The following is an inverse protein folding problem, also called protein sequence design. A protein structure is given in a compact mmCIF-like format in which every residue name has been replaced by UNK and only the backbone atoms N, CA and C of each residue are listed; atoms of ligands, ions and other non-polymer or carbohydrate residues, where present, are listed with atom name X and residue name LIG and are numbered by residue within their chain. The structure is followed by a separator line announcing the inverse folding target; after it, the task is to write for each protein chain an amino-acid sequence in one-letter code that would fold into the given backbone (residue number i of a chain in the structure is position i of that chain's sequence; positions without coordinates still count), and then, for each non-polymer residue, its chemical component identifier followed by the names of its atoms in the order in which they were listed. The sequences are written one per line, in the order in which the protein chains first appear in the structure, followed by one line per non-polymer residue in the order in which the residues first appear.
data_IF_483727527872
#
_entry.id   IF_483727527872
#
_cell.length_a   1.000
_cell.length_b   1.000
_cell.length_c   1.000
_cell.angle_alpha   90.00
_cell.angle_beta   90.00
_cell.angle_gamma   90.00
#
_symmetry.space_group_name_H-M   'P 1'
#
loop_
_entity.id
_entity.type
_entity.pdbx_description
1 polymer ?
#
# COMPACT_ATOMS: atom_id res chain seq x y z
N UNK A 1 27.48 33.98 -17.07
CA UNK A 1 26.92 33.11 -17.87
C UNK A 1 27.96 32.00 -17.93
N UNK A 2 28.89 31.94 -16.78
CA UNK A 2 29.84 30.66 -16.92
C UNK A 2 29.65 29.59 -15.66
N UNK A 3 28.32 29.62 -14.81
CA UNK A 3 27.66 28.79 -14.11
C UNK A 3 27.15 27.70 -14.61
N UNK A 4 26.52 28.22 -15.36
CA UNK A 4 25.24 27.55 -16.21
C UNK A 4 25.83 26.48 -17.21
N UNK A 5 27.21 26.15 -17.59
CA UNK A 5 28.17 25.57 -18.18
C UNK A 5 28.68 24.11 -17.37
N UNK A 6 29.50 24.87 -16.26
CA UNK A 6 29.70 23.53 -15.69
C UNK A 6 28.80 22.73 -14.96
N UNK A 7 27.43 23.06 -14.31
CA UNK A 7 26.61 22.16 -14.11
C UNK A 7 25.63 20.75 -15.40
N UNK A 8 25.96 21.84 -16.19
CA UNK A 8 25.19 21.37 -17.43
C UNK A 8 26.65 20.30 -17.97
N UNK A 9 27.54 19.97 -17.88
CA UNK A 9 28.67 19.42 -18.33
C UNK A 9 28.57 17.86 -17.37
N UNK A 10 28.81 18.35 -16.07
CA UNK A 10 29.00 17.14 -15.09
C UNK A 10 27.52 15.91 -15.28
N UNK A 11 26.46 16.98 -15.71
CA UNK A 11 25.26 15.77 -15.60
C UNK A 11 25.28 15.55 -16.86
N UNK A 12 25.46 15.49 -17.95
CA UNK A 12 25.63 14.90 -19.30
C UNK A 12 26.20 13.34 -19.43
N UNK A 13 27.61 14.02 -18.73
CA UNK A 13 28.23 12.89 -18.45
C UNK A 13 28.26 11.74 -17.62
N UNK A 14 27.25 12.22 -16.33
CA UNK A 14 26.70 11.21 -15.84
C UNK A 14 25.69 10.08 -16.12
N UNK A 15 25.31 10.84 -17.45
CA UNK A 15 24.02 9.51 -18.06
C UNK A 15 24.68 8.78 -18.95
N UNK A 16 25.74 9.33 -19.39
CA UNK A 16 26.68 8.74 -20.63
C UNK A 16 27.49 7.57 -20.20
N UNK A 17 27.90 7.64 -19.32
CA UNK A 17 28.52 6.87 -18.17
C UNK A 17 27.48 5.97 -17.71
N UNK A 18 26.68 5.87 -16.71
CA UNK A 18 25.42 5.28 -16.66
C UNK A 18 25.00 4.45 -17.96
N UNK A 19 24.30 5.06 -18.97
CA UNK A 19 23.96 4.05 -19.86
C UNK A 19 24.95 3.01 -20.35
N UNK A 20 25.87 3.27 -20.68
CA UNK A 20 27.31 2.87 -21.17
C UNK A 20 27.72 1.56 -20.19
N UNK A 21 27.75 2.13 -18.49
CA UNK A 21 28.22 1.12 -18.17
C UNK A 21 27.26 0.46 -17.12
N UNK A 22 26.32 0.46 -16.84
CA UNK A 22 25.34 0.45 -15.93
C UNK A 22 23.96 -0.68 -16.67
N UNK A 23 23.05 0.33 -17.75
CA UNK A 23 22.72 0.00 -18.65
C UNK A 23 22.67 -1.21 -19.42
N UNK A 24 24.14 -1.04 -20.35
CA UNK A 24 24.41 -2.08 -21.07
C UNK A 24 25.59 -3.29 -20.90
N UNK A 25 25.41 -3.20 -19.01
CA UNK A 25 26.38 -4.06 -18.40
C UNK A 25 25.51 -5.64 -19.02
N UNK A 26 26.67 -6.63 -19.09
CA UNK A 26 26.43 -7.70 -19.26
C UNK A 26 25.41 -8.63 -18.10
N UNK A 27 25.92 -7.88 -16.92
CA UNK A 27 25.30 -8.22 -15.97
C UNK A 27 23.81 -8.11 -15.35
N UNK A 28 23.34 -9.55 -15.60
CA UNK A 28 21.95 -9.09 -15.49
C UNK A 28 21.30 -8.36 -13.64
N UNK A 29 21.98 -8.85 -12.90
CA UNK A 29 21.59 -7.85 -11.86
C UNK A 29 21.63 -6.63 -11.67
N UNK A 30 22.98 -6.04 -12.76
CA UNK A 30 23.23 -4.90 -11.98
C UNK A 30 22.62 -4.04 -13.31
N UNK A 31 21.99 -4.72 -14.24
CA UNK A 31 21.07 -3.76 -15.33
C UNK A 31 19.67 -3.96 -14.82
N UNK A 32 19.84 -4.75 -14.17
CA UNK A 32 17.97 -4.83 -13.41
C UNK A 32 17.88 -3.72 -11.98
N UNK A 33 19.06 -4.00 -11.51
CA UNK A 33 19.25 -2.35 -10.15
C UNK A 33 19.08 -1.15 -10.96
N UNK A 34 19.87 -1.16 -11.91
CA UNK A 34 20.31 0.53 -12.77
C UNK A 34 19.02 0.62 -13.52
N UNK A 35 17.94 -0.24 -13.88
CA UNK A 35 17.25 0.56 -14.54
C UNK A 35 16.14 0.57 -13.39
N UNK A 36 15.74 0.15 -12.48
CA UNK A 36 15.07 0.45 -11.10
C UNK A 36 15.67 1.93 -10.48
N UNK A 37 16.68 2.16 -11.11
CA UNK A 37 17.41 3.25 -10.03
C UNK A 37 17.20 4.40 -10.82
N UNK A 38 17.24 4.21 -12.41
CA UNK A 38 17.05 5.12 -13.76
C UNK A 38 15.42 5.96 -13.29
N UNK A 39 14.47 4.45 -12.89
CA UNK A 39 13.20 5.06 -13.10
C UNK A 39 13.06 5.85 -11.83
N UNK A 40 13.72 5.74 -10.46
CA UNK A 40 13.63 6.36 -9.50
C UNK A 40 13.61 7.63 -9.50
N UNK A 41 15.26 8.00 -10.37
CA UNK A 41 15.71 9.43 -10.39
C UNK A 41 14.67 10.23 -11.37
N UNK A 42 14.02 9.41 -12.82
CA UNK A 42 13.26 10.83 -13.45
C UNK A 42 12.39 10.50 -13.28
N UNK A 43 11.41 9.90 -12.74
CA UNK A 43 9.96 10.00 -11.95
C UNK A 43 9.70 10.66 -11.07
N UNK A 44 10.61 11.02 -9.58
CA UNK A 44 10.74 12.01 -8.81
C UNK A 44 10.19 13.27 -9.27
N UNK A 45 9.37 14.19 -8.90
CA UNK A 45 8.92 15.24 -8.88
C UNK A 45 9.89 16.28 -8.93
N UNK A 46 10.99 16.08 -8.18
CA UNK A 46 11.73 16.85 -7.65
C UNK A 46 12.50 17.62 -9.11
N UNK A 47 13.08 16.28 -10.04
CA UNK A 47 13.22 15.73 -11.01
C UNK A 47 13.36 15.96 -12.68
N UNK A 48 11.80 16.73 -12.80
CA UNK A 48 11.22 17.28 -13.95
C UNK A 48 12.22 18.06 -15.13
N UNK A 49 13.17 18.54 -14.49
CA UNK A 49 14.04 19.31 -15.50
C UNK A 49 14.89 18.20 -15.92
N UNK A 50 15.39 17.36 -15.18
CA UNK A 50 16.34 15.86 -15.68
C UNK A 50 16.16 15.11 -16.35
N UNK A 51 14.47 14.96 -15.98
CA UNK A 51 13.53 13.98 -16.92
C UNK A 51 13.94 14.22 -18.48
N UNK A 52 13.20 16.00 -18.46
CA UNK A 52 12.68 16.48 -19.29
C UNK A 52 13.90 16.33 -20.51
N UNK A 53 15.50 16.85 -19.88
CA UNK A 53 16.30 16.57 -20.40
C UNK A 53 17.03 15.19 -21.02
N UNK A 54 16.75 14.14 -20.44
CA UNK A 54 17.11 12.82 -20.34
C UNK A 54 15.97 12.49 -21.65
N UNK A 55 15.38 12.64 -21.33
CA UNK A 55 14.29 12.18 -23.24
C UNK A 55 14.20 12.83 -24.50
N UNK A 56 14.73 14.30 -23.94
CA UNK A 56 15.30 15.01 -25.13
C UNK A 56 16.45 14.64 -25.73
N UNK A 57 17.09 13.59 -25.49
CA UNK A 57 18.23 13.04 -26.24
C UNK A 57 18.05 11.49 -26.87
N UNK A 58 18.51 11.81 -28.06
CA UNK A 58 17.98 10.98 -29.20
C UNK A 58 18.79 9.43 -28.98
N UNK A 59 20.16 9.51 -28.38
CA UNK A 59 20.56 8.43 -27.83
C UNK A 59 19.89 7.52 -26.65
N UNK A 60 19.67 8.43 -25.52
CA UNK A 60 18.66 7.75 -24.16
C UNK A 60 17.22 7.62 -24.68
N UNK A 61 16.62 8.06 -25.59
CA UNK A 61 15.27 7.81 -26.31
C UNK A 61 15.81 6.47 -26.82
N UNK A 62 16.28 6.35 -27.65
CA UNK A 62 16.74 5.13 -28.85
C UNK A 62 16.72 3.72 -27.62
N UNK A 63 17.67 4.17 -26.46
CA UNK A 63 17.92 3.14 -25.40
C UNK A 63 16.73 2.83 -24.71
N UNK A 64 15.78 3.64 -24.55
CA UNK A 64 14.62 3.73 -23.87
C UNK A 64 13.36 2.86 -24.68
N UNK A 65 13.30 2.96 -26.09
CA UNK A 65 12.78 2.55 -27.23
C UNK A 65 13.45 0.82 -27.14
N UNK A 66 13.96 0.69 -27.12
CA UNK A 66 15.31 -0.76 -27.24
C UNK A 66 14.68 -1.82 -25.95
N UNK A 67 14.43 -0.89 -24.72
CA UNK A 67 14.09 -1.33 -23.20
C UNK A 67 12.60 -1.88 -23.92
N UNK A 68 11.70 -1.41 -24.46
CA UNK A 68 10.58 -1.56 -24.53
C UNK A 68 10.42 -3.20 -25.29
N UNK A 69 11.64 -3.30 -26.12
CA UNK A 69 11.40 -4.42 -27.28
C UNK A 69 11.93 -6.09 -25.81
N UNK A 70 12.97 -5.87 -25.22
CA UNK A 70 12.87 -7.04 -24.08
C UNK A 70 12.17 -7.71 -23.42
N UNK A 71 11.35 -6.20 -22.53
CA UNK A 71 10.19 -6.71 -21.69
C UNK A 71 8.47 -7.03 -21.82
N UNK A 72 8.64 -7.83 -22.75
CA UNK A 72 7.02 -8.07 -23.04
C UNK A 72 6.11 -8.97 -21.92
N UNK A 73 6.69 -8.51 -20.05
CA UNK A 73 5.83 -9.45 -18.88
C UNK A 73 5.83 -8.63 -18.13
N UNK A 74 4.68 -8.52 -17.48
CA UNK A 74 4.38 -7.21 -16.88
C UNK A 74 4.99 -6.95 -15.44
N UNK A 75 6.04 -6.67 -14.96
CA UNK A 75 7.13 -6.86 -14.05
C UNK A 75 7.51 -5.36 -14.04
N UNK A 76 7.35 -3.84 -14.48
CA UNK A 76 7.91 -3.23 -14.22
C UNK A 76 6.74 -1.70 -14.74
N UNK A 77 5.97 -1.87 -13.73
CA UNK A 77 4.65 -0.65 -14.11
C UNK A 77 5.33 0.84 -13.56
N UNK A 78 6.10 0.89 -12.39
CA UNK A 78 6.80 2.27 -12.70
C UNK A 78 7.52 2.78 -13.89
N UNK A 79 8.29 1.97 -14.41
CA UNK A 79 8.71 2.45 -15.71
C UNK A 79 7.88 2.47 -16.79
N UNK A 80 6.85 1.66 -16.66
CA UNK A 80 6.23 1.62 -18.00
C UNK A 80 5.40 3.21 -17.79
N UNK A 81 5.51 3.58 -16.42
CA UNK A 81 4.48 5.01 -16.19
C UNK A 81 5.62 6.07 -16.61
N UNK A 82 7.00 6.11 -16.28
CA UNK A 82 7.70 6.59 -16.86
C UNK A 82 8.18 7.22 -18.09
N UNK A 83 7.88 5.93 -19.00
CA UNK A 83 7.70 5.75 -20.50
C UNK A 83 6.64 6.16 -21.03
N UNK A 84 5.10 5.81 -20.71
CA UNK A 84 4.27 6.66 -20.75
C UNK A 84 4.32 8.67 -20.39
N UNK A 85 4.59 8.79 -19.42
CA UNK A 85 4.89 10.28 -18.92
C UNK A 85 5.89 10.80 -20.12
N UNK A 86 7.01 10.32 -20.24
CA UNK A 86 7.90 10.75 -21.25
C UNK A 86 7.37 10.77 -22.45
N UNK A 87 6.34 10.26 -22.99
CA UNK A 87 6.16 10.49 -24.48
C UNK A 87 4.95 11.19 -24.58
N UNK A 88 4.00 11.37 -23.57
CA UNK A 88 3.15 12.79 -23.33
C UNK A 88 3.78 13.78 -23.30
N UNK A 89 5.23 14.12 -22.88
CA UNK A 89 5.96 15.40 -22.78
C UNK A 89 6.31 15.78 -24.25
N UNK A 90 7.54 14.26 -25.00
CA UNK A 90 7.64 14.61 -26.02
C UNK A 90 6.90 15.17 -27.32
N UNK A 91 5.21 14.55 -27.22
CA UNK A 91 4.03 14.70 -28.01
C UNK A 91 3.86 16.39 -28.37
N UNK A 92 3.83 17.08 -26.82
CA UNK A 92 4.00 18.46 -26.80
C UNK A 92 5.13 19.59 -27.34
N UNK A 93 6.45 18.97 -27.25
CA UNK A 93 7.07 20.15 -28.01
C UNK A 93 8.33 19.30 -28.85
N UNK A 94 8.61 18.35 -29.47
CA UNK A 94 9.61 17.88 -30.13
C UNK A 94 10.11 18.14 -31.22
N UNK A 95 11.39 18.42 -31.73
CA UNK A 95 12.50 18.40 -32.69
C UNK A 95 11.83 17.50 -33.89
N UNK A 96 12.12 18.02 -35.29
CA UNK A 96 11.21 16.30 -36.59
C UNK A 96 12.03 15.28 -35.74
N UNK A 97 13.45 15.26 -35.53
CA UNK A 97 14.36 13.76 -35.20
C UNK A 97 14.01 12.66 -33.82
N UNK A 98 13.09 13.61 -33.30
CA UNK A 98 12.33 12.83 -32.22
C UNK A 98 10.78 12.33 -32.38
N UNK A 99 10.09 12.81 -33.57
CA UNK A 99 8.93 12.81 -33.92
C UNK A 99 9.45 11.39 -35.08
N UNK A 100 10.59 11.25 -35.45
CA UNK A 100 10.34 10.01 -36.20
C UNK A 100 11.18 8.96 -35.57
N UNK A 101 11.78 9.17 -34.25
CA UNK A 101 11.69 8.03 -33.47
C UNK A 101 10.33 7.03 -32.67
N UNK A 102 9.67 8.19 -32.42
CA UNK A 102 7.87 7.97 -32.28
C UNK A 102 7.41 7.27 -32.84
N UNK A 103 7.14 7.79 -34.06
CA UNK A 103 6.72 7.09 -35.63
C UNK A 103 7.01 6.01 -35.59
N UNK A 104 8.73 5.76 -35.46
CA UNK A 104 9.29 4.30 -36.33
C UNK A 104 8.68 3.48 -34.81
N UNK A 105 8.20 3.72 -33.57
CA UNK A 105 7.98 2.93 -32.62
C UNK A 105 6.11 3.09 -32.36
N UNK A 106 5.42 3.59 -33.25
CA UNK A 106 4.24 3.83 -33.18
C UNK A 106 3.19 2.96 -32.83
N UNK A 107 3.54 1.44 -33.24
CA UNK A 107 2.66 0.16 -32.57
C UNK A 107 3.02 -0.48 -30.99
N UNK A 108 4.13 -0.20 -30.58
CA UNK A 108 4.57 -0.48 -29.38
C UNK A 108 3.81 0.59 -28.27
N UNK A 109 4.00 1.77 -28.53
CA UNK A 109 3.67 3.14 -27.79
C UNK A 109 2.08 2.81 -27.85
N UNK A 110 1.60 2.63 -28.91
CA UNK A 110 0.06 2.29 -28.99
C UNK A 110 -0.36 1.41 -28.13
N UNK A 111 0.03 -0.05 -27.69
CA UNK A 111 -0.13 -1.19 -26.73
C UNK A 111 0.47 -0.94 -25.76
N UNK A 112 1.39 0.16 -25.73
CA UNK A 112 1.93 0.69 -24.13
C UNK A 112 1.00 1.58 -23.37
N UNK A 113 0.01 2.59 -24.35
CA UNK A 113 -1.25 3.19 -24.25
C UNK A 113 -2.44 2.56 -23.91
N UNK A 114 -2.27 1.74 -24.37
CA UNK A 114 -3.86 0.48 -24.30
C UNK A 114 -3.60 0.07 -23.22
N UNK A 115 -2.78 -0.85 -22.44
CA UNK A 115 -2.38 -1.52 -21.05
C UNK A 115 -2.69 -0.90 -19.93
N UNK A 116 -2.15 0.78 -20.30
CA UNK A 116 -2.78 2.15 -19.02
C UNK A 116 -3.89 1.96 -18.89
N UNK A 117 -4.59 1.90 -20.29
CA UNK A 117 -6.06 2.42 -20.46
C UNK A 117 -6.52 1.59 -19.61
N UNK A 118 -7.01 0.17 -19.74
CA UNK A 118 -7.61 -1.21 -19.27
C UNK A 118 -6.89 -1.33 -17.83
N UNK A 119 -5.81 -0.83 -17.34
CA UNK A 119 -5.58 -1.24 -16.27
C UNK A 119 -6.33 0.26 -15.52
N UNK A 120 -6.61 1.23 -15.56
CA UNK A 120 -7.43 2.55 -15.36
C UNK A 120 -8.65 1.84 -14.94
N UNK A 121 -9.46 1.46 -16.35
CA UNK A 121 -10.45 1.18 -16.18
C UNK A 121 -10.97 -0.05 -15.28
N UNK A 122 -9.85 -1.30 -15.33
CA UNK A 122 -10.06 -2.54 -14.28
C UNK A 122 -9.66 -1.88 -12.86
N UNK A 123 -9.19 -0.68 -12.13
CA UNK A 123 -9.13 -1.14 -10.57
C UNK A 123 -9.97 -0.11 -10.00
N UNK A 124 -10.95 0.56 -11.04
CA UNK A 124 -12.33 1.21 -9.98
C UNK A 124 -13.38 -0.06 -10.28
N UNK A 125 -13.70 -0.96 -10.99
CA UNK A 125 -14.17 -1.73 -11.18
C UNK A 125 -14.09 -3.07 -9.77
N UNK A 126 -12.56 -3.18 -9.76
CA UNK A 126 -12.27 -4.03 -8.62
C UNK A 126 -12.90 -3.48 -7.19
N UNK A 127 -12.37 -2.09 -7.41
CA UNK A 127 -12.75 -0.75 -5.95
C UNK A 127 -14.49 -1.79 -5.98
N UNK A 128 -15.33 -1.21 -6.81
CA UNK A 128 -16.73 -1.23 -6.87
C UNK A 128 -17.44 -2.74 -6.68
N UNK A 129 -16.36 -3.87 -6.85
CA UNK A 129 -17.18 -5.25 -6.57
C UNK A 129 -16.61 -5.07 -4.75
N UNK A 130 -15.31 -4.49 -4.60
CA UNK A 130 -14.82 -4.95 -3.17
C UNK A 130 -15.39 -4.07 -2.27
N UNK A 131 -16.14 -2.65 -2.58
CA UNK A 131 -16.74 -2.23 -1.41
C UNK A 131 -18.74 -2.83 -1.29
N UNK A 132 -18.73 -3.40 -2.85
CA UNK A 132 -20.11 -4.22 -2.87
C UNK A 132 -20.13 -5.82 -1.65
N UNK A 133 -19.21 -6.50 -1.93
CA UNK A 133 -18.72 -7.29 -0.89
C UNK A 133 -18.88 -7.07 0.67
N UNK A 134 -17.80 -6.03 0.64
CA UNK A 134 -17.90 -5.21 2.08
C UNK A 134 -18.94 -4.49 2.71
N UNK A 135 -20.12 -4.08 1.77
CA UNK A 135 -21.42 -3.80 2.28
C UNK A 135 -22.13 -4.63 2.50
N UNK A 136 -22.15 -6.26 2.07
CA UNK A 136 -22.28 -7.55 2.27
C UNK A 136 -22.40 -8.07 3.28
N UNK A 137 -21.00 -8.64 3.28
CA UNK A 137 -21.06 -8.67 4.51
C UNK A 137 -21.15 -8.07 6.11
N UNK A 138 -20.57 -6.73 5.79
CA UNK A 138 -21.29 -5.69 6.87
C UNK A 138 -22.73 -5.63 7.29
N UNK A 139 -23.48 -5.94 6.23
CA UNK A 139 -25.38 -5.87 7.05
C UNK A 139 -24.98 -8.06 7.51
N UNK A 140 -24.48 -8.71 7.40
CA UNK A 140 -24.34 -10.15 8.18
C UNK A 140 -23.73 -9.27 9.56
N UNK A 141 -22.63 -8.98 9.69
CA UNK A 141 -21.66 -8.10 11.28
C UNK A 141 -23.21 -7.61 11.54
N UNK A 142 -23.86 -6.24 10.91
CA UNK A 142 -24.82 -5.53 11.52
C UNK A 142 -26.17 -6.33 12.24
N UNK A 143 -26.46 -7.31 12.08
CA UNK A 143 -27.37 -8.11 12.25
C UNK A 143 -26.74 -8.95 13.93
N UNK A 144 -25.74 -9.82 13.40
CA UNK A 144 -24.84 -10.58 14.07
C UNK A 144 -24.45 -9.81 15.59
N UNK A 145 -24.30 -8.39 15.66
CA UNK A 145 -23.79 -7.38 16.63
C UNK A 145 -24.70 -7.53 17.71
N UNK A 146 -25.48 -7.53 17.32
CA UNK A 146 -27.19 -7.34 18.76
C UNK A 146 -27.28 -8.60 18.88
N UNK A 147 -27.07 -9.75 18.00
CA UNK A 147 -27.72 -11.22 18.79
C UNK A 147 -27.04 -11.50 19.76
N UNK A 148 -27.08 -12.77 20.29
CA UNK A 148 -26.29 -13.70 21.27
C UNK A 148 -25.51 -14.74 20.17
N UNK A 149 -23.64 -14.61 20.42
CA UNK A 149 -23.54 -14.99 19.86
C UNK A 149 -22.41 -16.34 20.01
N UNK A 150 -22.22 -17.55 18.98
CA UNK A 150 -21.85 -18.69 19.49
C UNK A 150 -19.80 -18.22 19.23
N UNK A 151 -19.18 -18.25 20.33
CA UNK A 151 -17.71 -17.89 20.33
C UNK A 151 -17.24 -19.19 20.19
N UNK A 152 -16.74 -19.34 19.47
CA UNK A 152 -15.14 -20.80 19.63
C UNK A 152 -14.01 -19.79 19.46
N UNK A 153 -12.95 -20.90 20.60
CA UNK A 153 -11.58 -20.05 20.51
C UNK A 153 -10.46 -20.68 19.85
N UNK A 154 -9.94 -20.04 19.33
CA UNK A 154 -8.46 -20.07 18.40
C UNK A 154 -7.29 -20.17 19.00
N UNK A 155 -7.16 -19.49 20.73
CA UNK A 155 -6.01 -19.49 21.47
C UNK A 155 -6.99 -18.85 22.82
N UNK A 156 -5.54 -18.93 24.03
CA UNK A 156 -6.27 -18.25 24.98
C UNK A 156 -7.49 -16.78 25.24
N UNK A 157 -6.96 -15.91 24.24
CA UNK A 157 -7.82 -14.86 24.36
C UNK A 157 -8.31 -14.68 22.93
N UNK A 158 -8.49 -15.56 21.72
CA UNK A 158 -8.36 -15.26 20.25
C UNK A 158 -9.48 -15.91 19.98
N UNK A 159 -10.31 -15.17 19.53
CA UNK A 159 -11.85 -15.54 18.96
C UNK A 159 -12.61 -15.58 17.68
N UNK A 160 -12.82 -16.79 17.49
CA UNK A 160 -13.72 -16.76 16.11
C UNK A 160 -15.31 -16.78 16.36
N UNK A 161 -16.43 -16.13 15.22
CA UNK A 161 -17.51 -16.50 15.25
C UNK A 161 -17.99 -17.39 14.33
N UNK A 162 -19.68 -17.43 14.35
CA UNK A 162 -19.97 -17.66 12.86
C UNK A 162 -20.29 -17.14 12.05
N UNK A 163 -20.23 -15.69 12.01
CA UNK A 163 -20.32 -14.47 11.64
C UNK A 163 -18.96 -14.14 10.72
N UNK A 164 -17.79 -14.49 11.44
CA UNK A 164 -16.42 -14.29 10.71
C UNK A 164 -16.41 -15.38 9.56
N UNK A 165 -16.68 -16.59 9.61
CA UNK A 165 -17.07 -17.77 8.54
C UNK A 165 -17.86 -17.13 7.65
N UNK A 166 -19.14 -16.87 8.04
CA UNK A 166 -20.43 -16.33 7.12
C UNK A 166 -19.41 -15.19 6.01
N UNK A 167 -19.16 -14.20 6.62
CA UNK A 167 -18.56 -12.90 6.09
C UNK A 167 -17.53 -13.72 5.00
N UNK A 168 -16.92 -14.51 5.75
CA UNK A 168 -15.71 -14.45 4.73
C UNK A 168 -15.81 -15.38 3.19
N UNK A 169 -16.73 -16.49 3.65
CA UNK A 169 -17.73 -17.15 2.51
C UNK A 169 -18.32 -16.34 1.61
N UNK A 170 -19.14 -15.73 2.17
CA UNK A 170 -19.58 -14.62 1.07
C UNK A 170 -18.64 -13.65 0.58
N UNK A 171 -17.66 -13.28 1.28
CA UNK A 171 -16.66 -12.07 0.19
C UNK A 171 -16.15 -12.86 -1.13
N UNK A 172 -15.70 -13.96 -0.02
CA UNK A 172 -14.77 -14.77 -1.42
C UNK A 172 -15.52 -15.50 -1.96
N UNK A 173 -16.56 -16.34 -2.46
CA UNK A 173 -17.57 -16.45 -3.89
C UNK A 173 -17.87 -15.01 -4.35
N UNK A 174 -18.34 -13.75 -3.53
CA UNK A 174 -18.26 -12.88 -4.49
C UNK A 174 -17.56 -12.37 -5.39
N UNK A 175 -16.33 -12.14 -4.79
CA UNK A 175 -14.65 -12.18 -5.69
C UNK A 175 -14.29 -13.07 -6.70
N UNK A 176 -14.79 -14.37 -6.26
CA UNK A 176 -14.27 -15.59 -7.18
C UNK A 176 -15.10 -15.57 -8.51
N UNK A 177 -16.64 -15.04 -8.32
CA UNK A 177 -17.96 -15.53 -9.26
C UNK A 177 -17.07 -14.26 -10.58
N UNK A 178 -16.68 -12.91 -9.81
CA UNK A 178 -16.15 -11.49 -10.87
C UNK A 178 -15.16 -11.87 -11.45
N UNK A 179 -14.05 -12.76 -10.51
CA UNK A 179 -12.42 -12.56 -10.74
C UNK A 179 -11.97 -14.00 -10.74
N UNK A 180 -12.48 -14.81 -11.43
CA UNK A 180 -11.82 -16.45 -11.08
C UNK A 180 -10.41 -16.78 -11.24
N UNK A 181 -10.08 -15.83 -11.44
CA UNK A 181 -8.03 -15.89 -12.44
C UNK A 181 -7.64 -15.64 -10.66
N UNK A 182 -8.24 -14.72 -10.05
CA UNK A 182 -7.77 -13.96 -9.00
C UNK A 182 -7.23 -14.58 -7.61
N UNK A 183 -6.16 -14.88 -6.85
CA UNK A 183 -6.16 -15.84 -5.72
C UNK A 183 -6.85 -14.73 -4.49
N UNK A 184 -6.66 -15.55 -3.86
CA UNK A 184 -7.57 -15.42 -2.58
C UNK A 184 -6.50 -15.34 -1.38
N UNK A 185 -6.84 -15.24 -0.26
CA UNK A 185 -5.96 -15.19 0.99
C UNK A 185 -6.77 -14.82 2.16
N UNK A 186 -7.38 -15.08 3.39
CA UNK A 186 -8.33 -14.68 4.27
C UNK A 186 -7.80 -15.40 5.54
N UNK A 187 -8.13 -14.46 6.70
CA UNK A 187 -7.87 -15.04 7.57
C UNK A 187 -8.41 -16.60 8.22
N UNK A 188 -9.95 -16.99 7.72
CA UNK A 188 -10.38 -18.17 8.72
C UNK A 188 -9.78 -19.45 7.67
N UNK A 189 -9.55 -19.19 6.37
CA UNK A 189 -9.23 -19.93 5.16
C UNK A 189 -7.27 -20.13 5.45
N UNK A 190 -6.93 -19.62 6.12
CA UNK A 190 -5.03 -19.30 6.54
C UNK A 190 -5.54 -20.17 7.70
N UNK A 191 -6.11 -20.12 8.68
CA UNK A 191 -5.91 -20.75 10.39
C UNK A 191 -6.54 -22.21 9.62
N UNK A 192 -7.18 -22.44 9.02
CA UNK A 192 -8.25 -23.91 8.77
C UNK A 192 -6.67 -24.72 7.68
N UNK A 193 -6.14 -24.29 6.47
CA UNK A 193 -5.37 -24.57 5.42
C UNK A 193 -3.85 -23.92 5.27
N UNK A 194 -3.60 -23.28 6.46
CA UNK A 194 -2.19 -23.05 6.45
C UNK A 194 -1.82 -21.55 5.42
N UNK A 195 -0.79 -21.06 5.87
CA UNK A 195 -0.20 -19.97 5.37
C UNK A 195 -0.06 -19.99 3.54
N UNK A 196 -0.61 -19.05 2.75
CA UNK A 196 -0.64 -18.78 1.38
C UNK A 196 0.10 -17.96 0.98
N UNK A 197 1.37 -18.43 0.45
CA UNK A 197 2.46 -17.41 -0.33
C UNK A 197 1.45 -16.13 -1.08
N UNK A 198 2.14 -14.87 -0.68
CA UNK A 198 1.94 -14.10 -1.69
C UNK A 198 2.53 -13.78 -2.91
N UNK A 199 1.95 -13.82 -4.09
CA UNK A 199 2.42 -13.97 -5.34
C UNK A 199 2.68 -12.75 -6.47
N UNK A 200 3.17 -12.80 -7.27
CA UNK A 200 2.84 -12.13 -8.39
C UNK A 200 1.20 -11.76 -9.20
N UNK A 201 0.77 -12.89 -8.94
CA UNK A 201 -0.32 -12.80 -9.50
C UNK A 201 -1.76 -11.72 -8.53
N UNK A 202 -2.31 -11.10 -9.03
CA UNK A 202 -4.26 -10.24 -8.82
C UNK A 202 -4.06 -11.35 -7.29
N UNK A 203 -3.97 -10.90 -6.23
CA UNK A 203 -4.52 -11.32 -4.89
C UNK A 203 -5.38 -10.74 -4.10
N UNK A 204 -6.36 -10.88 -3.62
CA UNK A 204 -7.25 -10.31 -2.76
C UNK A 204 -7.18 -11.02 -1.44
N UNK A 205 -6.71 -10.16 -0.19
CA UNK A 205 -6.38 -10.43 0.85
C UNK A 205 -7.14 -9.96 2.07
N UNK A 206 -7.96 -10.23 2.41
CA UNK A 206 -9.32 -10.71 3.52
C UNK A 206 -9.30 -10.64 4.72
N UNK A 207 -9.97 -9.19 5.54
CA UNK A 207 -10.10 -9.80 6.84
C UNK A 207 -11.81 -10.04 6.84
N UNK A 208 -12.71 -11.19 7.11
CA UNK A 208 -14.20 -10.63 7.45
C UNK A 208 -14.59 -9.96 8.67
N UNK A 209 -13.43 -9.86 9.32
CA UNK A 209 -13.77 -9.08 10.63
C UNK A 209 -13.34 -9.17 11.35
N UNK A 210 -12.30 -7.85 11.30
CA UNK A 210 -11.37 -7.58 12.11
C UNK A 210 -11.94 -6.57 13.55
N UNK A 211 -11.28 -7.53 14.49
CA UNK A 211 -11.89 -6.64 15.85
C UNK A 211 -12.94 -7.62 16.31
N UNK A 212 -12.83 -8.94 15.95
CA UNK A 212 -13.80 -10.40 16.78
C UNK A 212 -14.02 -10.20 18.12
N UNK A 213 -12.73 -9.83 18.97
CA UNK A 213 -13.32 -9.43 20.51
C UNK A 213 -14.44 -8.60 20.40
N UNK A 214 -13.89 -7.19 20.04
CA UNK A 214 -14.81 -6.15 20.25
C UNK A 214 -16.46 -6.62 20.00
N UNK A 215 -16.27 -7.31 18.30
CA UNK A 215 -18.00 -7.49 17.79
C UNK A 215 -18.54 -8.51 19.30
N UNK A 216 -17.74 -9.63 19.79
CA UNK A 216 -18.24 -10.13 20.61
C UNK A 216 -18.61 -9.51 22.29
N UNK A 217 -18.47 -8.00 22.76
CA UNK A 217 -18.10 -7.38 23.54
C UNK A 217 -19.30 -6.70 22.85
N UNK A 218 -19.61 -6.60 22.01
CA UNK A 218 -20.51 -4.95 21.33
C UNK A 218 -19.63 -4.24 21.55
N UNK A 219 -18.38 -3.84 21.23
CA UNK A 219 -17.96 -2.80 21.34
C UNK A 219 -17.68 -2.50 19.80
N UNK A 220 -18.04 -1.29 19.32
CA UNK A 220 -18.38 -0.70 17.78
C UNK A 220 -17.23 -0.66 17.06
N UNK A 221 -16.03 -1.07 17.48
CA UNK A 221 -14.91 -0.90 16.10
C UNK A 221 -14.36 -2.05 16.11
N UNK A 222 -15.33 -2.87 14.97
CA UNK A 222 -15.49 -3.66 14.09
C UNK A 222 -15.33 -3.05 12.12
N UNK A 223 -14.64 -3.84 11.59
CA UNK A 223 -14.92 -3.59 10.39
C UNK A 223 -14.67 -5.02 9.74
N UNK A 224 -15.06 -4.89 8.53
CA UNK A 224 -14.39 -5.92 7.28
C UNK A 224 -13.40 -4.96 6.44
N UNK A 225 -12.25 -5.74 6.52
CA UNK A 225 -11.49 -5.23 5.90
C UNK A 225 -10.56 -5.98 3.83
N UNK A 226 -10.58 -5.86 2.98
CA UNK A 226 -10.00 -5.98 1.42
C UNK A 226 -9.41 -5.23 0.90
N UNK A 227 -8.42 -5.87 0.96
CA UNK A 227 -7.00 -5.47 -0.25
C UNK A 227 -6.74 -6.19 -1.30
N UNK A 228 -6.69 -5.18 -2.14
CA UNK A 228 -6.23 -6.15 -3.50
C UNK A 228 -4.33 -5.93 -3.79
N UNK A 229 -3.43 -6.62 -3.93
CA UNK A 229 -2.64 -7.02 -4.67
C UNK A 229 -2.37 -7.39 -6.00
N UNK A 230 -1.42 -6.43 -6.81
CA UNK A 230 -0.84 -6.63 -8.22
C UNK A 230 0.63 -7.03 -8.08
N UNK A 231 1.20 -7.54 -7.93
CA UNK A 231 2.74 -8.17 -8.28
C UNK A 231 3.29 -7.56 -6.77
N UNK A 232 2.53 -8.52 -6.05
CA UNK A 232 2.67 -7.71 -4.30
C UNK A 232 2.52 -6.58 -4.29
N UNK A 233 2.13 -5.61 -4.96
CA UNK A 233 1.71 -3.88 -4.63
C UNK A 233 0.30 -3.60 -4.26
N UNK A 234 -0.18 -3.36 -3.62
CA UNK A 234 -1.36 -3.18 -2.75
C UNK A 234 -2.37 -1.84 -3.56
N UNK A 235 -3.14 -2.42 -4.55
CA UNK A 235 -3.48 -1.62 -5.89
C UNK A 235 -4.98 -1.15 -5.22
N UNK A 236 -6.09 -2.06 -4.30
CA UNK A 236 -6.95 -1.14 -4.55
C UNK A 236 -7.30 -1.49 -2.70
N UNK A 237 -8.36 -0.77 -1.94
CA UNK A 237 -7.80 -1.25 -0.31
C UNK A 237 -9.57 -0.31 -0.11
N UNK A 238 -10.41 -1.23 0.41
CA UNK A 238 -11.59 -1.45 1.54
C UNK A 238 -11.75 -1.69 2.70
N UNK A 239 -12.15 -0.84 3.47
CA UNK A 239 -12.42 -0.83 5.00
C UNK A 239 -13.65 -0.44 5.28
N UNK A 240 -14.61 -1.25 5.72
CA UNK A 240 -15.60 -1.01 6.30
C UNK A 240 -16.13 -1.21 7.48
N UNK A 241 -16.63 -0.35 8.31
CA UNK A 241 -17.05 -0.60 9.70
C UNK A 241 -18.81 -0.45 9.90
N UNK A 242 -19.20 -1.62 9.34
CA UNK A 242 -20.62 -1.55 9.45
C UNK A 242 -21.33 -0.75 10.86
N UNK A 243 -21.34 -0.87 11.92
CA UNK A 243 -21.74 -0.07 13.03
C UNK A 243 -22.06 1.17 13.21
N UNK A 244 -20.40 2.04 12.27
CA UNK A 244 -20.39 3.22 12.73
C UNK A 244 -20.55 4.18 11.02
N UNK A 245 -21.01 3.45 10.29
CA UNK A 245 -21.33 3.23 8.99
C UNK A 245 -20.30 4.17 8.19
N UNK A 246 -19.01 3.41 8.54
CA UNK A 246 -17.91 4.48 8.20
C UNK A 246 -17.37 2.81 6.95
N UNK A 247 -17.02 3.96 5.54
CA UNK A 247 -16.62 2.82 4.42
C UNK A 247 -14.96 3.87 3.84
N UNK A 248 -13.92 3.33 4.23
CA UNK A 248 -12.65 4.18 3.89
C UNK A 248 -12.80 3.23 2.61
N UNK A 249 -12.09 3.86 1.48
CA UNK A 249 -11.59 3.17 0.11
C UNK A 249 -10.23 3.95 -0.17
N UNK A 250 -9.45 3.55 -1.21
CA UNK A 250 -8.33 4.12 -1.63
C UNK A 250 -8.02 3.18 -3.08
N UNK A 251 -8.10 3.92 -3.89
CA UNK A 251 -6.98 3.00 -5.77
C UNK A 251 -5.76 3.37 -5.47
N UNK A 252 -4.52 3.25 -5.75
CA UNK A 252 -3.50 3.45 -5.67
C UNK A 252 -3.15 4.10 -7.06
N UNK A 253 -2.72 5.87 -6.75
CA UNK A 253 -2.64 7.13 -7.19
C UNK A 253 -4.03 7.84 -7.70
N UNK A 254 -4.76 7.56 -6.64
CA UNK A 254 -6.40 8.30 -6.85
C UNK A 254 -6.80 8.82 -5.70
N UNK A 255 -6.13 8.77 -4.10
CA UNK A 255 -5.91 9.66 -2.66
C UNK A 255 -7.40 8.60 -2.34
N UNK A 256 -7.26 8.79 -0.91
CA UNK A 256 -8.22 7.97 0.06
C UNK A 256 -9.63 8.63 0.27
N UNK A 257 -10.85 8.16 0.70
CA UNK A 257 -11.80 8.53 1.04
C UNK A 257 -12.77 7.88 2.19
N UNK A 258 -13.34 8.64 3.22
CA UNK A 258 -14.32 8.47 3.88
C UNK A 258 -15.67 8.70 3.20
N UNK A 259 -16.52 7.88 3.49
CA UNK A 259 -17.39 7.74 2.35
C UNK A 259 -17.81 8.95 1.59
N UNK A 260 -16.80 8.44 0.47
CA UNK A 260 -17.36 9.38 -0.90
C UNK A 260 -16.38 10.75 -0.32
N UNK A 261 -16.15 11.17 0.44
CA UNK A 261 -15.24 12.28 0.78
C UNK A 261 -13.78 12.27 1.54
N UNK A 262 -12.90 13.31 0.24
CA UNK A 262 -11.38 13.14 0.09
C UNK A 262 -11.36 12.86 2.25
N UNK A 263 -10.12 12.22 2.62
CA UNK A 263 -9.22 12.31 3.61
C UNK A 263 -7.96 12.69 3.65
N UNK A 264 -7.43 13.25 4.75
CA UNK A 264 -5.47 13.31 4.46
C UNK A 264 -5.27 12.65 6.16
N UNK A 265 -3.86 12.44 6.23
CA UNK A 265 -3.56 12.22 7.63
C UNK A 265 -3.38 13.79 8.15
N UNK A 266 -3.23 13.54 9.34
CA UNK A 266 -2.90 14.95 10.40
C UNK A 266 -1.85 15.47 9.37
N UNK A 267 -1.53 17.19 10.02
CA UNK A 267 -0.90 18.02 10.35
C UNK A 267 0.42 17.96 11.57
N UNK A 268 -0.13 17.21 12.31
CA UNK A 268 1.02 17.30 13.67
C UNK A 268 1.95 16.96 13.67
N UNK A 269 3.09 17.48 14.12
CA UNK A 269 4.23 17.91 14.42
C UNK A 269 5.49 17.52 15.03
N UNK A 270 4.37 17.62 16.12
CA UNK A 270 5.12 16.72 17.60
C UNK A 270 4.48 15.60 18.25
N UNK A 271 5.33 15.19 18.69
CA UNK A 271 5.24 13.42 19.33
C UNK A 271 3.95 14.07 20.69
N UNK A 272 4.74 14.89 21.16
CA UNK A 272 3.80 15.25 22.58
C UNK A 272 2.60 15.49 22.57
N UNK A 273 2.24 16.13 21.02
CA UNK A 273 0.90 16.54 20.90
C UNK A 273 0.14 15.83 20.62
N UNK A 274 0.84 14.21 20.01
CA UNK A 274 0.25 13.09 19.14
C UNK A 274 -0.86 12.42 20.18
N UNK A 275 -1.92 12.25 19.29
CA UNK A 275 -2.51 10.71 19.59
C UNK A 275 -2.32 9.34 19.17
N UNK A 276 -1.61 8.45 19.86
CA UNK A 276 -0.83 7.29 19.63
C UNK A 276 -2.33 6.15 19.49
N UNK A 277 -2.41 4.98 18.67
CA UNK A 277 -2.78 3.78 18.91
C UNK A 277 -2.00 2.68 18.81
N UNK A 278 -2.11 2.09 19.75
CA UNK A 278 -1.23 0.84 19.69
C UNK A 278 -2.46 -0.59 20.50
N UNK A 279 -2.38 -2.06 20.10
CA UNK A 279 -2.36 -2.98 20.92
C UNK A 279 -1.94 -3.62 21.39
N UNK A 280 -2.17 -4.79 22.48
CA UNK A 280 -1.74 -5.53 23.56
C UNK A 280 -1.17 -7.21 23.00
N UNK A 281 -2.58 -7.08 21.63
CA UNK A 281 -1.67 -8.26 20.60
C UNK A 281 -2.39 -9.65 21.90
N UNK A 282 -2.55 -10.73 21.19
CA UNK A 282 -3.24 -11.74 21.65
C UNK A 282 -2.41 -12.94 22.20
N UNK A 283 -1.06 -13.18 22.72
CA UNK A 283 -0.03 -13.54 23.12
C UNK A 283 -0.08 -12.89 24.57
N UNK A 284 -0.29 -13.90 25.82
CA UNK A 284 -0.33 -13.57 26.96
C UNK A 284 0.75 -14.62 27.62
N UNK A 285 2.06 -14.77 27.50
CA UNK A 285 2.98 -15.20 27.82
C UNK A 285 3.84 -13.95 28.67
N UNK A 286 4.10 -14.65 29.76
CA UNK A 286 5.05 -13.44 30.78
C UNK A 286 6.04 -12.28 29.84
N UNK A 287 7.01 -12.85 29.01
CA UNK A 287 7.90 -12.18 28.54
C UNK A 287 7.23 -11.03 27.08
N UNK A 288 6.52 -11.92 26.55
CA UNK A 288 5.66 -10.65 25.30
C UNK A 288 4.89 -10.07 26.02
N UNK A 289 3.81 -10.81 27.16
CA UNK A 289 3.22 -8.93 28.20
C UNK A 289 3.90 -8.17 28.46
N UNK A 290 5.46 -8.60 29.35
CA UNK A 290 6.47 -7.25 29.87
C UNK A 290 6.98 -6.52 28.70
N UNK A 291 7.26 -7.05 27.22
CA UNK A 291 7.74 -6.27 26.28
C UNK A 291 7.18 -5.51 26.30
N UNK A 292 5.92 -5.61 25.93
CA UNK A 292 4.44 -4.74 25.10
C UNK A 292 4.03 -3.99 25.87
N UNK A 293 3.78 -4.22 27.50
CA UNK A 293 3.62 -2.93 28.42
C UNK A 293 4.84 -2.52 28.73
N UNK A 294 5.95 -2.51 28.36
CA UNK A 294 7.18 -1.89 28.82
C UNK A 294 7.15 -0.32 27.74
N UNK A 295 7.39 -1.36 26.46
CA UNK A 295 6.99 -0.69 25.14
C UNK A 295 5.78 1.17 25.38
N UNK A 296 5.02 0.74 25.78
CA UNK A 296 3.74 0.95 26.21
C UNK A 296 3.86 2.52 27.12
N UNK A 297 4.48 1.79 28.47
CA UNK A 297 5.18 2.80 29.07
C UNK A 297 6.11 3.72 28.82
N UNK A 298 7.14 3.57 28.33
CA UNK A 298 8.20 4.35 27.40
C UNK A 298 7.50 5.80 27.04
N UNK A 299 6.40 5.17 25.97
CA UNK A 299 5.87 5.70 24.77
C UNK A 299 4.53 6.88 25.32
N UNK A 300 4.62 6.52 26.76
CA UNK A 300 3.37 7.22 27.20
C UNK A 300 3.68 8.75 28.05
N UNK A 301 4.96 8.45 27.98
CA UNK A 301 6.08 10.04 28.14
C UNK A 301 6.53 11.04 27.01
N UNK A 302 6.35 10.20 25.81
CA UNK A 302 6.55 11.17 24.59
C UNK A 302 5.22 11.31 23.53
N UNK A 303 3.88 11.32 24.13
CA UNK A 303 3.09 11.39 23.17
C UNK A 303 1.92 11.89 24.17
N UNK A 304 0.86 12.67 23.27
CA UNK A 304 -0.18 13.05 24.09
C UNK A 304 -0.94 12.03 24.88
N UNK A 305 -2.00 10.73 24.37
CA UNK A 305 -2.53 10.16 24.54
C UNK A 305 -2.58 8.61 23.90
N UNK A 306 -3.33 7.67 24.50
CA UNK A 306 -2.94 6.45 23.79
C UNK A 306 -4.66 5.94 23.71
N UNK A 307 -4.62 4.76 22.65
CA UNK A 307 -5.91 4.38 22.21
C UNK A 307 -5.37 2.96 21.94
N UNK A 308 -6.24 2.08 22.44
CA UNK A 308 -6.24 0.69 22.25
C UNK A 308 -7.80 0.65 21.49
N UNK A 309 -7.96 0.47 20.13
CA UNK A 309 -9.51 -0.30 19.80
C UNK A 309 -9.76 -1.31 19.52
N UNK A 310 -9.21 -1.85 19.43
CA UNK A 310 -9.14 -3.63 18.98
C UNK A 310 -9.32 -4.09 17.96
N UNK A 311 -8.54 -2.92 16.62
CA UNK A 311 -8.89 -2.98 15.09
C UNK A 311 -7.85 -2.45 14.73
N UNK A 312 -6.93 -3.79 13.85
CA UNK A 312 -5.63 -2.54 12.98
C UNK A 312 -6.00 -2.36 12.50
N UNK A 313 -6.99 -2.54 11.29
CA UNK A 313 -7.49 -1.69 9.83
C UNK A 313 -7.84 -0.81 9.92
N UNK A 314 -9.00 -0.90 11.25
CA UNK A 314 -9.67 1.03 12.13
C UNK A 314 -8.45 1.79 12.66
N UNK A 315 -7.38 0.98 12.99
CA UNK A 315 -6.64 2.27 13.29
C UNK A 315 -5.38 2.68 12.21
N UNK A 316 -5.97 2.07 11.70
CA UNK A 316 -5.04 2.42 10.28
C UNK A 316 -5.62 3.51 9.67
N UNK A 317 -6.86 3.76 9.24
CA UNK A 317 -8.11 4.65 8.89
C UNK A 317 -7.92 5.35 9.91
N UNK A 318 -7.95 5.04 10.98
CA UNK A 318 -7.78 6.64 11.96
C UNK A 318 -6.29 7.58 11.61
N UNK A 319 -5.69 6.92 11.38
CA UNK A 319 -4.58 7.48 10.56
C UNK A 319 -4.51 8.03 9.47
N UNK A 320 -5.31 7.46 7.88
CA UNK A 320 -5.38 7.94 6.86
C UNK A 320 -6.74 8.89 7.17
N UNK A 321 -7.59 9.55 7.82
CA UNK A 321 -8.24 10.19 8.10
C UNK A 321 -7.74 11.48 9.00
N UNK A 322 -6.68 11.63 9.74
CA UNK A 322 -5.99 12.35 10.69
C UNK A 322 -6.88 12.37 12.15
N UNK A 323 -7.64 11.26 12.59
CA UNK A 323 -8.23 11.00 14.04
C UNK A 323 -7.16 10.60 14.73
N UNK A 324 -5.73 9.83 14.45
CA UNK A 324 -5.33 9.29 14.97
C UNK A 324 -3.58 9.93 14.00
N UNK A 325 -2.89 10.18 15.02
CA UNK A 325 -1.15 10.65 14.71
C UNK A 325 0.10 9.96 14.57
N UNK A 326 -0.34 8.55 15.31
CA UNK A 326 0.92 7.38 15.39
C UNK A 326 -0.20 6.04 15.62
N UNK A 327 0.40 5.14 14.72
CA UNK A 327 -0.26 3.79 14.99
C UNK A 327 1.16 3.08 15.10
N UNK A 328 1.28 1.92 15.88
CA UNK A 328 2.27 0.80 15.74
C UNK A 328 1.58 -0.31 16.57
N UNK A 329 1.67 -1.40 15.52
CA UNK A 329 1.05 -3.11 16.44
C UNK A 329 2.85 -4.04 15.86
N UNK A 330 2.79 -4.87 16.67
CA UNK A 330 3.40 -6.37 16.88
C UNK A 330 2.28 -7.17 16.62
N UNK A 331 2.84 -8.43 15.76
CA UNK A 331 2.66 -9.27 15.94
C UNK A 331 0.68 -10.24 15.70
N UNK A 332 0.26 -8.53 14.80
CA UNK A 332 -0.71 -8.86 14.28
C UNK A 332 -1.29 -10.04 13.44
N UNK A 333 -2.82 -10.41 13.12
CA UNK A 333 -2.76 -12.12 12.70
C UNK A 333 -2.33 -12.54 11.21
N UNK A 334 -2.73 -11.30 10.50
CA UNK A 334 -2.22 -11.48 9.39
C UNK A 334 -1.95 -10.51 8.16
N UNK A 335 -1.46 -10.49 6.68
CA UNK A 335 -1.43 -9.31 6.24
C UNK A 335 -2.71 -8.95 5.71
N UNK A 336 -4.18 -9.34 6.24
CA UNK A 336 -5.43 -9.00 6.39
C UNK A 336 -5.48 -8.02 6.99
N UNK A 337 -5.24 -7.82 7.94
CA UNK A 337 -5.20 -6.69 8.64
C UNK A 337 -4.87 -5.97 8.80
N UNK A 338 -4.07 -5.51 7.77
CA UNK A 338 -3.28 -4.47 6.94
C UNK A 338 -3.69 -4.12 5.95
N UNK A 339 -3.74 -4.80 4.71
CA UNK A 339 -4.01 -4.97 3.26
C UNK A 339 -4.63 -3.89 3.08
N UNK A 340 -5.96 -3.28 3.43
CA UNK A 340 -6.95 -2.35 3.19
C UNK A 340 -6.01 -1.23 3.31
N UNK A 341 -5.84 -1.58 4.60
CA UNK A 341 -5.82 -0.15 5.82
C UNK A 341 -4.42 1.04 5.33
N UNK A 342 -3.15 0.14 5.23
CA UNK A 342 -2.04 0.50 4.20
C UNK A 342 -2.07 1.13 2.83
N UNK A 343 -3.02 0.70 2.10
CA UNK A 343 -3.04 1.78 0.65
C UNK A 343 -4.04 2.82 1.17
N UNK A 344 -5.16 2.87 2.17
CA UNK A 344 -5.46 3.98 2.38
C UNK A 344 -4.88 4.77 3.50
N UNK A 345 -3.75 4.34 3.77
CA UNK A 345 -2.69 5.45 4.76
C UNK A 345 -1.60 6.00 3.57
N UNK A 346 -0.84 5.34 3.01
CA UNK A 346 -0.03 6.04 1.43
C UNK A 346 -0.81 6.87 0.98
N UNK A 347 -2.32 6.71 0.19
CA UNK A 347 -3.39 7.43 -0.55
C UNK A 347 -3.75 8.58 0.03
N UNK A 348 -3.66 8.71 1.59
CA UNK A 348 -4.22 9.78 2.36
C UNK A 348 -2.82 10.56 2.65
N UNK A 349 -1.66 10.53 1.94
CA UNK A 349 -0.95 11.35 1.95
C UNK A 349 0.22 11.07 3.26
N UNK A 350 -0.16 9.63 4.13
CA UNK A 350 0.51 9.01 5.19
C UNK A 350 1.88 8.08 4.80
N UNK A 351 2.48 7.81 6.06
CA UNK A 351 3.86 7.06 5.73
C UNK A 351 2.81 5.23 6.26
N UNK A 352 3.31 4.34 6.11
CA UNK A 352 3.53 3.19 6.44
C UNK A 352 4.74 2.10 6.63
N UNK A 353 5.16 1.88 7.18
CA UNK A 353 6.17 1.38 7.28
C UNK A 353 6.91 0.10 8.69
N UNK A 354 7.62 -0.36 9.06
CA UNK A 354 8.04 -1.53 10.05
C UNK A 354 8.82 -0.41 11.09
N UNK A 355 8.10 -0.81 11.92
CA UNK A 355 8.62 -0.32 13.54
C UNK A 355 10.16 0.15 13.83
N UNK A 356 11.16 -0.85 13.27
CA UNK A 356 12.27 -0.47 13.23
C UNK A 356 12.49 0.57 12.12
N UNK A 357 11.87 0.86 11.38
CA UNK A 357 12.15 2.11 10.75
C UNK A 357 12.71 1.48 8.65
N UNK A 358 12.36 0.45 8.72
CA UNK A 358 12.51 -0.21 7.52
C UNK A 358 11.67 -0.11 6.29
N UNK A 359 11.32 -0.79 5.31
CA UNK A 359 10.52 -0.45 4.78
C UNK A 359 9.44 -1.40 5.14
N UNK A 360 7.99 -1.03 4.67
CA UNK A 360 6.88 -1.95 4.86
C UNK A 360 7.26 -2.99 4.30
N UNK A 361 6.68 -4.39 4.90
CA UNK A 361 6.46 -5.87 4.85
C UNK A 361 5.04 -6.21 4.70
N UNK A 362 4.11 -6.18 4.38
CA UNK A 362 2.80 -6.63 4.24
C UNK A 362 2.31 -7.94 5.06
N UNK A 363 4.01 -9.00 5.00
CA UNK A 363 3.38 -10.51 5.65
C UNK A 363 4.70 -10.13 7.02
N UNK A 364 4.95 -8.94 7.18
CA UNK A 364 6.16 -8.83 8.50
C UNK A 364 5.18 -9.33 9.77
N UNK A 365 4.06 -9.23 9.91
CA UNK A 365 3.58 -8.95 11.24
C UNK A 365 3.71 -7.74 11.86
N UNK A 366 3.91 -6.68 11.53
CA UNK A 366 4.50 -5.88 12.01
C UNK A 366 4.26 -4.40 11.31
N UNK A 367 3.73 -3.09 11.92
CA UNK A 367 3.36 -2.32 11.21
C UNK A 367 3.15 -1.05 12.12
N UNK A 368 4.00 -0.12 11.48
CA UNK A 368 3.58 1.19 11.90
C UNK A 368 3.22 2.54 10.99
N UNK A 369 2.89 3.74 11.61
CA UNK A 369 1.58 4.48 10.66
C UNK A 369 1.91 5.97 10.99
N UNK A 370 2.25 6.48 10.02
CA UNK A 370 1.81 7.78 10.96
C UNK A 370 2.20 8.93 9.43
N UNK A 371 1.89 10.23 9.84
CA UNK A 371 2.42 11.59 8.97
C UNK A 371 3.56 11.61 8.42
N UNK A 372 3.73 12.30 7.34
CA UNK A 372 5.33 12.64 7.18
C UNK A 372 6.14 12.68 8.32
N UNK A 373 5.89 13.97 8.84
CA UNK A 373 6.43 14.35 9.89
C UNK A 373 6.98 14.14 11.55
N UNK A 374 5.89 12.92 11.49
CA UNK A 374 6.49 12.25 12.29
C UNK A 374 7.24 10.99 12.66
N UNK A 375 7.44 10.39 11.30
CA UNK A 375 7.60 8.79 11.39
C UNK A 375 9.49 9.09 12.19
N UNK A 376 10.25 9.90 11.77
CA UNK A 376 11.99 9.83 12.25
C UNK A 376 11.85 9.75 13.58
N UNK A 377 10.62 11.20 14.41
CA UNK A 377 11.19 10.66 15.57
C UNK A 377 10.22 10.05 16.20
N UNK A 378 9.12 9.33 15.58
CA UNK A 378 8.54 8.15 16.15
C UNK A 378 9.50 6.89 16.26
N UNK A 379 10.03 6.54 15.24
CA UNK A 379 10.61 5.29 14.95
C UNK A 379 11.74 5.52 16.26
N UNK A 380 12.57 6.47 16.47
CA UNK A 380 13.49 6.83 17.04
C UNK A 380 13.23 6.09 18.31
N UNK A 381 12.46 6.61 18.99
CA UNK A 381 11.40 6.55 20.35
C UNK A 381 10.35 4.83 20.31
N UNK A 382 10.51 4.37 19.06
CA UNK A 382 9.79 2.64 19.26
C UNK A 382 11.39 1.88 19.59
N UNK A 383 12.51 2.25 18.71
CA UNK A 383 13.89 1.74 19.24
C UNK A 383 14.46 2.11 20.87
N UNK A 384 13.78 3.02 21.45
CA UNK A 384 14.32 3.41 22.55
C UNK A 384 13.52 2.81 23.72
N UNK A 385 12.28 1.95 23.49
CA UNK A 385 11.23 1.41 24.21
C UNK A 385 11.46 0.09 24.25
N UNK A 386 12.34 -0.31 23.91
CA UNK A 386 12.58 -2.04 23.61
C UNK A 386 13.15 -2.28 25.05
#
# INVERSE_FOLDING_TARGET
MATCRIECWKKNHFFAEYNSKLLESTNYITRRQAVKLLGDILLDRSNSVVMTRYVSSRDNLRILMNLLRVWSQARVFRLKLFMFSSCLLLIKTSPRDIVSILVANKSKLLRLFADFKTEKGSLSQFLETAVDAAKRAGEIIRRGFYQTKNVEHKGQVDLVTETDKACEDLIFNHLQQHYPEHKLIGEETTAACGTMELTDSPTWIVDPLDGTTNFVHGFPFVCVSIGLTIGKVPAVGVVYNPILDELFTAIRGKGAFLNGKPIKVSSQTELVKSLLATEVGTKRDKSTVDATTNRINGLLFEVRSLRMSGSCALNLCGIACGRLDLFYELGFGGPWDVAGGALIVEEAGGLVYDPSGKDFDIISQRVAASNPHLKDAFVKVLGQSV
#
